data_IF_575357347112
#
_entry.id   IF_575357347112
#
_cell.length_a   1.000
_cell.length_b   1.000
_cell.length_c   1.000
_cell.angle_alpha   90.00
_cell.angle_beta   90.00
_cell.angle_gamma   90.00
#
_symmetry.space_group_name_H-M   'P 1'
#
loop_
_entity.id
_entity.type
_entity.pdbx_description
1 polymer ?
#
# COMPACT_ATOMS: atom_id res chain seq x y z
N UNK A 1 -4.59 -42.16 -30.07
CA UNK A 1 -5.39 -41.47 -29.15
C UNK A 1 -4.97 -40.52 -28.13
N UNK A 2 -4.53 -39.15 -28.38
CA UNK A 2 -4.46 -38.42 -27.28
C UNK A 2 -4.87 -38.03 -25.92
N UNK A 3 -4.69 -38.31 -25.05
CA UNK A 3 -5.73 -37.83 -23.81
C UNK A 3 -4.69 -37.08 -22.98
N UNK A 4 -5.00 -35.11 -23.06
CA UNK A 4 -4.75 -34.38 -22.57
C UNK A 4 -4.54 -34.67 -20.85
N UNK A 5 -3.93 -34.35 -19.98
CA UNK A 5 -4.19 -34.16 -18.74
C UNK A 5 -4.03 -32.75 -18.22
N UNK A 6 -4.97 -32.73 -18.36
CA UNK A 6 -5.43 -31.03 -17.68
C UNK A 6 -4.77 -31.01 -16.28
N UNK A 7 -3.62 -30.45 -16.31
CA UNK A 7 -3.13 -29.74 -14.87
C UNK A 7 -3.83 -28.58 -14.93
N UNK A 8 -4.49 -29.03 -13.57
CA UNK A 8 -5.13 -28.05 -12.55
C UNK A 8 -4.33 -27.60 -11.50
N UNK A 9 -3.67 -26.04 -12.11
CA UNK A 9 -2.89 -25.40 -11.01
C UNK A 9 -3.79 -24.54 -10.08
N UNK A 10 -4.27 -25.55 -9.35
CA UNK A 10 -4.95 -24.58 -8.43
C UNK A 10 -3.62 -24.03 -7.74
N UNK A 11 -3.81 -22.33 -8.14
CA UNK A 11 -2.62 -21.17 -8.04
C UNK A 11 -2.67 -21.66 -6.55
N UNK A 12 -1.19 -21.82 -6.23
CA UNK A 12 -0.41 -21.71 -4.67
C UNK A 12 -0.68 -20.67 -4.33
N UNK A 13 -1.53 -20.48 -3.08
CA UNK A 13 -1.03 -19.43 -2.61
C UNK A 13 0.12 -19.13 -1.64
N UNK A 14 0.92 -18.92 -3.22
CA UNK A 14 2.64 -18.57 -2.93
C UNK A 14 2.73 -17.11 -1.81
N UNK A 15 2.93 -17.53 -0.52
CA UNK A 15 3.29 -16.19 0.28
C UNK A 15 4.17 -15.59 -0.05
N UNK A 16 4.44 -14.91 -1.65
CA UNK A 16 5.01 -14.26 -2.52
C UNK A 16 4.64 -12.69 -1.66
N UNK A 17 5.66 -11.92 -1.61
CA UNK A 17 5.40 -10.29 -1.66
C UNK A 17 4.27 -9.82 -3.32
N UNK A 18 3.19 -9.23 -2.51
CA UNK A 18 2.47 -8.58 -3.37
C UNK A 18 2.98 -7.81 -4.71
N UNK A 19 3.05 -7.67 -5.95
CA UNK A 19 3.82 -7.36 -7.11
C UNK A 19 4.26 -5.73 -6.83
N UNK A 20 3.41 -5.18 -5.99
CA UNK A 20 3.34 -4.08 -6.11
C UNK A 20 4.63 -3.48 -5.25
N UNK A 21 5.08 -4.52 -3.79
CA UNK A 21 5.51 -4.43 -2.80
C UNK A 21 6.84 -4.61 -3.47
N UNK A 22 6.96 -5.41 -4.14
CA UNK A 22 8.09 -6.31 -5.27
C UNK A 22 9.74 -5.07 -5.58
N UNK A 23 10.73 -5.35 -4.88
CA UNK A 23 11.65 -4.65 -5.02
C UNK A 23 11.88 -3.26 -4.73
N UNK A 24 10.56 -2.78 -3.32
CA UNK A 24 10.65 -1.09 -3.42
C UNK A 24 11.22 -1.47 -1.65
N UNK A 25 11.63 -0.46 -1.52
CA UNK A 25 12.94 0.76 -0.34
C UNK A 25 12.10 1.02 0.80
N UNK A 26 12.07 0.94 1.61
CA UNK A 26 12.22 1.63 3.20
C UNK A 26 12.22 3.26 3.19
N UNK A 27 11.56 4.07 2.91
CA UNK A 27 12.18 5.61 3.08
C UNK A 27 12.36 5.78 4.34
N UNK A 28 13.40 6.89 4.73
CA UNK A 28 13.42 7.40 6.49
C UNK A 28 12.37 8.06 6.71
N UNK A 29 11.75 8.37 7.78
CA UNK A 29 10.70 9.49 8.10
C UNK A 29 9.81 8.90 9.27
N UNK A 30 8.25 9.21 8.91
CA UNK A 30 7.16 9.28 9.51
C UNK A 30 6.53 8.60 8.37
N UNK A 31 5.73 7.26 8.98
CA UNK A 31 5.12 6.64 8.19
C UNK A 31 3.33 6.22 8.36
N UNK A 32 3.04 7.90 8.61
CA UNK A 32 1.56 8.19 8.08
C UNK A 32 1.58 9.36 7.85
N UNK A 33 0.59 9.40 6.37
CA UNK A 33 0.35 10.21 5.63
C UNK A 33 -1.04 11.04 6.03
N UNK A 34 -1.83 10.68 6.94
CA UNK A 34 -3.35 11.40 7.58
C UNK A 34 -2.27 12.81 8.70
N UNK A 35 -2.93 13.84 8.44
CA UNK A 35 -2.93 15.17 9.25
C UNK A 35 -2.96 14.85 10.04
N UNK A 36 -2.04 15.78 11.16
CA UNK A 36 -1.70 15.64 12.44
C UNK A 36 -3.24 15.93 13.00
N UNK A 37 -3.39 15.79 14.16
CA UNK A 37 -5.21 16.44 14.94
C UNK A 37 -4.82 17.52 15.47
N UNK A 38 -3.23 18.03 15.91
CA UNK A 38 -2.81 19.43 16.22
C UNK A 38 -2.01 19.97 15.12
N UNK A 39 -1.89 21.09 15.08
CA UNK A 39 -1.40 22.01 13.95
C UNK A 39 0.02 21.69 14.30
N UNK A 40 0.20 21.99 15.93
CA UNK A 40 1.47 22.27 16.38
C UNK A 40 2.82 20.74 16.00
N UNK A 41 1.81 19.79 15.80
CA UNK A 41 2.47 18.60 15.29
C UNK A 41 3.06 18.59 13.96
N UNK A 42 1.99 19.69 12.86
CA UNK A 42 2.90 19.44 12.09
C UNK A 42 4.23 20.01 11.64
N UNK A 43 5.57 20.00 12.34
CA UNK A 43 6.59 20.13 11.84
C UNK A 43 6.89 19.69 10.44
N UNK A 44 7.16 20.63 9.50
CA UNK A 44 7.29 20.97 8.17
C UNK A 44 8.67 19.53 8.23
N UNK A 45 9.21 19.58 8.84
CA UNK A 45 10.55 18.26 9.55
C UNK A 45 10.13 17.11 9.05
N UNK A 46 9.44 16.80 9.72
CA UNK A 46 9.10 15.19 9.63
C UNK A 46 8.88 14.82 7.90
N UNK A 47 9.72 14.28 7.30
CA UNK A 47 10.46 13.60 5.85
C UNK A 47 9.06 12.03 5.88
N UNK A 48 8.05 12.10 5.24
CA UNK A 48 7.12 11.09 5.23
C UNK A 48 8.27 9.40 4.42
N UNK A 49 7.96 8.75 5.55
CA UNK A 49 8.79 7.16 5.05
C UNK A 49 8.63 7.03 3.30
N UNK A 50 8.23 7.81 2.59
CA UNK A 50 7.88 7.72 1.04
C UNK A 50 8.78 5.92 0.39
N UNK A 51 8.38 5.53 -0.24
CA UNK A 51 9.03 4.49 -0.97
C UNK A 51 8.89 4.50 -1.92
N UNK A 52 9.67 5.78 -3.03
CA UNK A 52 9.91 6.01 -4.28
C UNK A 52 9.07 5.40 -5.29
N UNK A 53 10.04 3.55 -5.05
CA UNK A 53 9.51 2.83 -6.12
C UNK A 53 7.80 2.32 -5.95
N UNK A 54 7.56 2.35 -4.37
CA UNK A 54 6.02 2.15 -4.24
C UNK A 54 5.13 3.13 -4.62
N UNK A 55 5.77 4.40 -4.96
CA UNK A 55 4.95 5.55 -5.11
C UNK A 55 4.68 5.48 -6.33
N UNK A 56 5.77 5.49 -7.45
CA UNK A 56 5.97 5.25 -8.48
C UNK A 56 4.75 4.69 -8.90
N UNK A 57 4.61 3.31 -9.01
CA UNK A 57 3.86 2.63 -9.32
C UNK A 57 2.35 2.60 -9.28
N UNK A 58 2.16 3.14 -8.18
CA UNK A 58 0.60 3.56 -7.62
C UNK A 58 0.52 4.86 -8.62
N UNK A 59 1.24 6.02 -9.15
CA UNK A 59 1.00 7.27 -9.64
C UNK A 59 0.83 6.77 -11.26
N UNK A 60 1.45 5.91 -11.35
CA UNK A 60 1.35 5.19 -12.63
C UNK A 60 0.67 4.34 -12.77
N UNK A 61 0.03 3.23 -12.20
CA UNK A 61 -1.58 2.54 -11.95
C UNK A 61 -2.43 3.23 -11.71
N UNK A 62 -2.44 4.42 -11.11
CA UNK A 62 -4.02 5.49 -10.39
C UNK A 62 -3.36 6.80 -10.69
N UNK A 63 -2.82 7.31 -11.53
CA UNK A 63 -2.89 8.84 -12.05
C UNK A 63 -3.81 9.59 -11.18
N UNK A 64 -3.63 11.12 -10.65
CA UNK A 64 -4.72 11.83 -10.77
C UNK A 64 -5.86 12.01 -11.43
N UNK A 65 -7.09 11.56 -11.07
CA UNK A 65 -8.39 11.44 -11.54
C UNK A 65 -8.89 9.96 -11.81
N UNK A 66 -7.97 9.21 -11.32
CA UNK A 66 -8.49 7.78 -11.63
C UNK A 66 -9.62 7.14 -10.24
N UNK A 67 -10.73 6.59 -10.33
CA UNK A 67 -11.80 5.69 -9.23
C UNK A 67 -11.07 6.03 -8.30
N UNK A 68 -11.31 6.20 -6.98
CA UNK A 68 -11.22 4.90 -6.13
C UNK A 68 -11.71 3.95 -6.02
N UNK A 69 -12.67 3.39 -5.98
CA UNK A 69 -12.99 1.96 -6.71
C UNK A 69 -12.08 0.80 -6.88
N UNK A 70 -11.54 1.48 -8.41
CA UNK A 70 -10.18 0.84 -8.86
C UNK A 70 -9.46 0.86 -8.04
N UNK A 71 -8.79 1.61 -7.44
CA UNK A 71 -7.58 1.78 -6.56
C UNK A 71 -7.65 0.59 -5.23
N UNK A 72 -8.76 0.70 -4.80
CA UNK A 72 -8.98 0.05 -3.55
C UNK A 72 -9.32 -1.29 -3.41
N UNK A 73 -10.40 -1.87 -5.26
CA UNK A 73 -10.24 -3.29 -5.73
C UNK A 73 -8.63 -3.79 -6.25
N UNK A 74 -8.05 -2.45 -6.58
CA UNK A 74 -6.34 -3.52 -6.90
C UNK A 74 -5.59 -3.53 -5.36
N UNK A 75 -5.62 -2.49 -4.37
CA UNK A 75 -4.86 -3.05 -3.57
C UNK A 75 -5.99 -4.26 -2.47
N UNK A 76 -6.65 -4.03 -2.26
CA UNK A 76 -7.55 -5.49 -1.71
C UNK A 76 -7.21 -7.08 -2.41
N UNK A 77 -7.11 -6.82 -4.00
CA UNK A 77 -6.59 -7.91 -4.30
C UNK A 77 -5.16 -8.64 -4.01
N UNK A 78 -4.20 -7.75 -3.54
CA UNK A 78 -3.15 -7.93 -3.16
C UNK A 78 -2.54 -8.24 -1.42
N UNK A 79 -3.50 -8.19 -0.92
CA UNK A 79 -4.13 -8.32 0.21
C UNK A 79 -3.47 -7.46 1.28
N UNK A 80 -3.97 -6.01 0.79
CA UNK A 80 -3.64 -4.85 1.48
C UNK A 80 -5.68 -5.03 2.57
N UNK A 81 -5.77 -4.58 3.54
CA UNK A 81 -6.98 -4.25 4.42
C UNK A 81 -7.17 -2.73 4.53
N UNK A 82 -8.09 -2.60 4.00
CA UNK A 82 -8.69 -1.46 3.81
C UNK A 82 -9.50 -0.91 5.27
N UNK A 83 -9.02 0.81 5.86
CA UNK A 83 -9.21 1.21 7.05
C UNK A 83 -10.39 2.08 6.85
N UNK A 84 -10.08 2.53 5.55
CA UNK A 84 -11.68 3.96 5.86
C UNK A 84 -10.88 5.26 5.45
N UNK A 85 -11.29 6.21 6.06
CA UNK A 85 -10.80 7.60 6.04
C UNK A 85 -9.96 7.60 7.66
N UNK A 86 -9.37 8.90 7.32
CA UNK A 86 -8.03 9.08 8.75
C UNK A 86 -9.31 9.98 9.33
N UNK A 87 -9.39 10.01 10.77
CA UNK A 87 -10.36 10.27 10.87
C UNK A 87 -10.05 11.95 11.78
N UNK A 88 -8.39 12.66 11.04
CA UNK A 88 -8.51 14.02 10.74
C UNK A 88 -8.64 14.70 9.63
N UNK A 89 -8.91 13.85 8.66
CA UNK A 89 -9.40 14.25 7.02
C UNK A 89 -9.95 13.51 6.47
N UNK A 90 -11.62 13.49 6.39
CA UNK A 90 -12.33 12.13 5.94
C UNK A 90 -11.95 12.43 3.93
N UNK A 91 -11.52 12.68 3.44
CA UNK A 91 -10.99 13.41 2.05
C UNK A 91 -9.68 12.22 1.82
N UNK A 92 -8.64 11.86 3.16
CA UNK A 92 -7.56 11.45 3.33
C UNK A 92 -8.03 9.48 3.38
N UNK A 93 -7.84 8.63 2.75
CA UNK A 93 -7.60 7.06 3.06
C UNK A 93 -6.68 6.46 2.71
N UNK A 94 -6.59 5.12 3.67
CA UNK A 94 -5.88 4.36 4.01
C UNK A 94 -5.66 3.04 3.78
N UNK A 95 -5.04 2.02 3.08
CA UNK A 95 -5.41 0.81 3.21
C UNK A 95 -3.69 0.11 3.97
N UNK A 96 -3.37 -0.68 4.68
CA UNK A 96 -2.07 -1.57 5.49
C UNK A 96 -1.99 -2.96 4.83
N UNK A 97 -0.67 -3.07 4.67
CA UNK A 97 -0.44 -4.21 4.06
C UNK A 97 0.59 -5.02 5.36
N UNK A 98 0.60 -6.25 5.85
CA UNK A 98 0.85 -6.78 7.04
C UNK A 98 1.29 -8.55 6.38
N UNK A 99 2.46 -8.51 6.28
CA UNK A 99 3.58 -9.89 6.17
C UNK A 99 4.31 -10.48 7.15
N UNK A 100 4.22 -11.56 7.38
CA UNK A 100 5.25 -11.98 8.71
C UNK A 100 6.02 -12.52 7.67
N UNK A 101 7.63 -12.78 7.61
CA UNK A 101 8.57 -13.80 6.56
C UNK A 101 8.71 -14.92 7.52
N UNK A 102 8.98 -15.88 6.60
CA UNK A 102 9.29 -17.03 7.13
C UNK A 102 10.50 -17.61 8.02
N UNK A 103 10.87 -18.29 9.04
CA UNK A 103 12.38 -18.68 9.35
C UNK A 103 12.46 -18.24 11.11
N UNK A 104 13.63 -17.99 11.13
CA UNK A 104 14.19 -18.41 12.45
C UNK A 104 14.67 -16.11 12.84
N UNK A 105 14.57 -15.78 11.52
CA UNK A 105 14.80 -14.57 11.19
C UNK A 105 14.07 -13.54 10.68
N UNK A 106 12.97 -14.16 10.69
CA UNK A 106 11.67 -13.67 10.32
C UNK A 106 11.81 -11.91 9.93
N UNK A 107 12.02 -10.76 8.97
CA UNK A 107 11.49 -9.56 8.96
C UNK A 107 9.98 -9.53 8.50
N UNK A 108 9.24 -8.52 9.42
CA UNK A 108 7.74 -8.79 8.78
C UNK A 108 8.16 -7.46 8.09
N UNK A 109 7.66 -7.32 6.99
CA UNK A 109 6.97 -6.08 5.92
C UNK A 109 5.94 -5.60 6.36
N UNK A 110 5.64 -4.55 6.46
CA UNK A 110 4.70 -3.40 6.42
C UNK A 110 4.69 -2.96 5.40
N UNK A 111 3.48 -2.28 4.67
CA UNK A 111 3.30 -1.02 4.07
C UNK A 111 2.17 -0.28 3.88
N UNK A 112 2.09 0.62 3.86
CA UNK A 112 0.91 1.22 4.00
C UNK A 112 0.86 2.71 2.46
N UNK A 113 -0.39 2.66 2.30
CA UNK A 113 -1.20 3.32 0.87
C UNK A 113 -1.70 4.40 1.45
N UNK A 114 -1.61 5.79 1.31
CA UNK A 114 -2.62 6.59 1.70
C UNK A 114 -3.07 6.96 0.00
N UNK A 115 -4.26 8.06 0.13
CA UNK A 115 -4.76 8.66 -0.98
C UNK A 115 -6.30 9.48 -1.02
N UNK A 116 -5.55 10.80 -1.32
CA UNK A 116 -7.00 11.49 -1.23
C UNK A 116 -7.63 11.54 -2.08
N UNK A 117 -8.98 11.67 -1.95
CA UNK A 117 -10.36 11.81 -3.07
C UNK A 117 -11.11 12.94 -3.32
N UNK A 118 -11.48 13.33 -3.92
CA UNK A 118 -12.28 14.51 -4.46
C UNK A 118 -13.63 14.29 -3.99
N UNK A 119 -14.58 15.34 -4.16
CA UNK A 119 -16.13 15.31 -4.15
C UNK A 119 -16.90 14.16 -5.12
N UNK A 120 -15.88 13.86 -6.34
CA UNK A 120 -16.61 12.71 -7.00
C UNK A 120 -15.94 11.46 -7.03
N UNK A 121 -15.45 11.59 -6.15
CA UNK A 121 -14.40 10.33 -5.77
C UNK A 121 -13.32 9.70 -6.32
N UNK A 122 -12.83 10.59 -6.85
CA UNK A 122 -11.22 10.67 -8.07
C UNK A 122 -10.49 10.77 -7.04
N UNK A 123 -9.15 9.81 -7.52
CA UNK A 123 -8.09 9.83 -6.57
C UNK A 123 -6.99 11.25 -7.05
N UNK A 124 -7.05 12.37 -6.10
CA UNK A 124 -6.46 13.62 -6.42
C UNK A 124 -4.93 13.26 -6.30
N UNK A 125 -4.35 12.43 -5.20
CA UNK A 125 -2.92 11.71 -5.08
C UNK A 125 -2.68 10.42 -4.16
N UNK A 126 -1.71 9.17 -4.48
CA UNK A 126 -1.64 8.38 -4.07
C UNK A 126 0.09 8.52 -3.04
N UNK A 127 0.03 7.79 -2.35
CA UNK A 127 1.50 7.90 -0.96
C UNK A 127 1.82 6.44 -0.75
N UNK A 128 2.51 5.97 -0.89
CA UNK A 128 3.68 4.56 -0.45
C UNK A 128 4.30 4.75 0.54
N UNK A 129 4.25 4.10 1.72
CA UNK A 129 5.18 3.74 2.71
C UNK A 129 5.36 2.18 3.08
N UNK A 130 6.97 1.91 3.06
CA UNK A 130 7.06 0.50 2.86
C UNK A 130 8.22 0.16 4.55
N UNK A 131 7.86 -0.31 5.23
CA UNK A 131 8.91 -1.07 6.43
C UNK A 131 9.59 -1.99 7.06
N UNK A 132 10.38 -2.66 6.84
CA UNK A 132 10.77 -3.73 7.56
C UNK A 132 10.93 -4.04 8.79
N UNK A 133 10.38 -4.74 9.57
CA UNK A 133 11.05 -4.59 11.01
C UNK A 133 11.46 -6.58 11.32
N UNK A 134 12.51 -6.66 11.77
CA UNK A 134 12.72 -7.88 12.53
C UNK A 134 14.16 -7.51 13.50
N UNK A 135 13.86 -8.12 14.32
CA UNK A 135 14.88 -8.79 15.30
C UNK A 135 15.98 -9.33 14.84
#
# INVERSE_FOLDING_TARGET
>A
MAGAFIVSACSNANEELPAILHGVSAGSGYSSACPARKAEEVSSIRKLAISPELNQRLLEAFPPGATEEALTNFLLKQGFSFHGACDTDPLVRYASFNQKGKGSLAHRTHAQVFWEVDADGKVVWTKGVVGFSGL
#
